data_IF_404316814157
#
_entry.id   IF_404316814157
#
_cell.length_a   1.000
_cell.length_b   1.000
_cell.length_c   1.000
_cell.angle_alpha   90.00
_cell.angle_beta   90.00
_cell.angle_gamma   90.00
#
_symmetry.space_group_name_H-M   'P 1'
#
loop_
_entity.id
_entity.type
_entity.pdbx_description
1 polymer ?
#
# COMPACT_ATOMS: atom_id res chain seq x y z
N UNK A 1 14.10 8.11 0.08
CA UNK A 1 15.15 6.85 1.00
C UNK A 1 14.30 5.78 1.75
N UNK A 2 13.57 6.25 2.85
CA UNK A 2 13.08 5.57 3.62
C UNK A 2 12.02 4.44 3.05
N UNK A 3 11.33 4.73 1.90
CA UNK A 3 10.15 3.65 1.30
C UNK A 3 11.26 2.53 0.56
N UNK A 4 12.44 2.84 0.19
CA UNK A 4 13.46 1.85 -0.43
C UNK A 4 13.63 0.70 0.50
N UNK A 5 14.41 1.57 1.38
CA UNK A 5 14.86 0.53 2.64
C UNK A 5 13.54 -0.24 3.63
N UNK A 6 12.54 0.32 3.52
CA UNK A 6 11.20 -0.55 4.05
C UNK A 6 10.91 -1.58 3.02
N UNK A 7 10.87 -1.62 1.82
CA UNK A 7 10.97 -2.50 0.83
C UNK A 7 12.04 -3.80 0.64
N UNK A 8 13.00 -3.33 0.80
CA UNK A 8 14.40 -3.98 0.77
C UNK A 8 14.51 -5.12 2.06
N UNK A 9 14.38 -4.42 3.31
CA UNK A 9 14.07 -4.80 4.57
C UNK A 9 13.00 -5.88 4.16
N UNK A 10 11.85 -5.51 4.10
CA UNK A 10 10.31 -6.65 4.09
C UNK A 10 10.95 -7.82 3.24
N UNK A 11 11.42 -7.67 2.05
CA UNK A 11 11.57 -8.45 1.16
C UNK A 11 12.70 -9.34 1.97
N UNK A 12 13.87 -9.10 2.17
CA UNK A 12 14.45 -9.59 2.98
C UNK A 12 13.87 -10.56 4.06
N UNK A 13 12.93 -9.86 4.74
CA UNK A 13 12.05 -10.57 6.36
C UNK A 13 11.45 -11.96 5.51
N UNK A 14 10.98 -11.45 3.71
CA UNK A 14 9.76 -12.27 3.20
C UNK A 14 10.45 -13.70 2.68
N UNK A 15 11.48 -13.22 2.38
CA UNK A 15 12.59 -14.61 2.12
C UNK A 15 13.24 -15.57 2.78
N UNK A 16 13.36 -14.92 4.18
CA UNK A 16 13.50 -15.13 5.52
C UNK A 16 12.70 -16.55 5.90
N UNK A 17 11.88 -16.09 6.22
CA UNK A 17 10.36 -16.65 6.71
C UNK A 17 9.74 -17.28 5.07
N UNK A 18 10.21 -17.37 4.19
CA UNK A 18 9.70 -18.51 3.28
C UNK A 18 10.93 -19.41 3.35
N UNK A 19 12.19 -18.97 3.55
CA UNK A 19 13.43 -20.26 3.68
C UNK A 19 12.64 -20.85 5.01
N UNK A 20 12.54 -20.62 5.60
CA UNK A 20 12.08 -20.86 7.27
C UNK A 20 10.52 -21.79 7.25
N UNK A 21 9.76 -21.55 6.24
CA UNK A 21 8.20 -22.05 5.70
C UNK A 21 8.72 -23.34 5.20
N UNK A 22 9.58 -23.37 4.17
CA UNK A 22 9.31 -24.20 2.70
C UNK A 22 10.28 -25.32 2.81
N UNK A 23 11.58 -24.87 2.65
CA UNK A 23 13.33 -25.44 3.38
C UNK A 23 13.68 -25.77 4.32
N UNK A 24 13.24 -27.03 5.20
CA UNK A 24 14.23 -27.32 6.48
C UNK A 24 15.93 -27.03 6.08
N UNK A 25 16.05 -28.00 4.94
CA UNK A 25 17.93 -28.07 4.67
C UNK A 25 18.31 -26.81 4.61
N UNK A 26 17.63 -25.62 4.37
CA UNK A 26 18.77 -24.07 4.25
C UNK A 26 18.43 -23.67 6.00
N UNK A 27 17.47 -24.19 6.52
CA UNK A 27 17.48 -23.50 8.01
C UNK A 27 18.57 -24.47 8.41
N UNK A 28 18.60 -25.51 8.51
CA UNK A 28 19.82 -26.51 9.06
C UNK A 28 21.05 -25.79 8.92
N UNK A 29 21.44 -25.36 7.60
CA UNK A 29 22.75 -25.13 7.13
C UNK A 29 23.00 -23.59 7.98
N UNK A 30 22.14 -22.85 7.95
CA UNK A 30 22.12 -21.68 8.79
C UNK A 30 22.19 -21.86 10.26
N UNK A 31 21.85 -22.82 10.74
CA UNK A 31 22.22 -22.98 11.78
C UNK A 31 23.09 -23.74 12.07
N UNK A 32 23.35 -24.80 11.29
CA UNK A 32 25.46 -25.26 11.75
C UNK A 32 25.96 -23.76 11.55
N UNK A 33 25.71 -22.85 11.27
CA UNK A 33 26.72 -21.44 11.79
C UNK A 33 26.12 -21.16 12.90
N UNK A 34 24.74 -20.86 13.12
CA UNK A 34 24.53 -20.48 14.48
C UNK A 34 24.67 -21.09 15.61
N UNK A 35 24.78 -22.58 15.59
CA UNK A 35 25.02 -23.10 16.40
C UNK A 35 26.01 -23.10 17.79
N UNK A 36 26.63 -22.18 17.63
CA UNK A 36 27.58 -21.80 18.38
C UNK A 36 26.79 -20.68 19.69
N UNK A 37 26.09 -20.30 19.44
CA UNK A 37 25.31 -19.46 20.00
C UNK A 37 24.03 -19.61 20.88
N UNK A 38 23.16 -20.18 20.69
CA UNK A 38 21.62 -20.98 20.68
C UNK A 38 21.57 -22.24 20.70
N UNK A 39 21.36 -22.68 21.79
CA UNK A 39 21.54 -23.91 22.40
C UNK A 39 20.38 -24.39 22.20
N UNK A 40 20.19 -26.25 21.81
CA UNK A 40 19.23 -26.86 22.40
C UNK A 40 18.28 -27.06 20.63
N UNK A 41 18.94 -27.72 19.98
CA UNK A 41 18.40 -28.23 18.62
C UNK A 41 16.91 -28.71 19.01
N UNK A 42 16.37 -28.94 20.07
CA UNK A 42 15.05 -30.12 20.60
C UNK A 42 14.17 -29.00 20.36
N UNK A 43 14.25 -27.56 20.34
CA UNK A 43 13.29 -26.46 20.76
C UNK A 43 12.97 -26.16 19.31
N UNK A 44 13.87 -25.92 18.92
CA UNK A 44 13.92 -25.36 16.98
C UNK A 44 12.71 -25.50 16.67
N UNK A 45 13.43 -27.43 16.37
CA UNK A 45 12.07 -28.15 15.35
C UNK A 45 10.93 -27.79 15.34
N UNK A 46 10.83 -27.85 17.23
CA UNK A 46 8.76 -27.33 17.12
C UNK A 46 8.00 -26.35 16.96
N UNK A 47 9.06 -25.34 16.94
CA UNK A 47 8.72 -23.43 16.40
C UNK A 47 9.06 -23.10 15.18
N UNK A 48 9.46 -24.03 14.46
CA UNK A 48 10.22 -23.74 13.37
C UNK A 48 8.91 -22.88 12.64
N UNK A 49 7.62 -23.47 12.62
CA UNK A 49 7.06 -22.83 11.56
C UNK A 49 6.10 -21.53 12.06
N UNK A 50 5.59 -21.69 13.34
CA UNK A 50 5.69 -20.43 14.09
C UNK A 50 6.57 -19.21 13.97
N UNK A 51 8.08 -19.51 14.16
CA UNK A 51 8.64 -18.27 14.08
C UNK A 51 8.73 -17.95 12.31
N UNK A 52 8.71 -18.89 11.69
CA UNK A 52 8.75 -18.92 9.97
C UNK A 52 7.31 -17.66 9.72
N UNK A 53 6.26 -17.50 9.91
CA UNK A 53 5.42 -17.28 9.90
C UNK A 53 5.31 -16.26 10.26
N UNK A 54 5.87 -15.79 11.73
CA UNK A 54 5.74 -14.46 12.03
C UNK A 54 7.31 -13.15 11.49
N UNK A 55 8.49 -14.16 10.83
CA UNK A 55 8.78 -13.49 9.83
C UNK A 55 8.53 -12.96 8.85
N UNK A 56 7.65 -13.77 8.03
CA UNK A 56 6.52 -13.52 6.68
C UNK A 56 5.59 -12.96 7.16
N UNK A 57 5.05 -12.66 8.31
CA UNK A 57 4.14 -11.61 8.64
C UNK A 57 4.74 -10.52 8.89
N UNK A 58 6.07 -10.33 9.80
CA UNK A 58 6.32 -8.55 9.56
C UNK A 58 7.27 -8.26 8.34
N UNK A 59 7.40 -9.07 7.19
CA UNK A 59 7.73 -8.77 6.21
C UNK A 59 6.72 -8.49 4.98
N UNK A 60 5.79 -8.97 5.29
CA UNK A 60 3.85 -8.71 4.53
C UNK A 60 3.74 -7.33 5.01
N UNK A 61 3.93 -7.21 6.19
CA UNK A 61 3.24 -5.51 6.49
C UNK A 61 4.42 -4.17 6.03
N UNK A 62 6.05 -4.92 6.30
CA UNK A 62 6.72 -3.71 5.85
C UNK A 62 6.61 -3.40 4.48
N UNK A 63 6.58 -4.48 3.27
CA UNK A 63 6.71 -4.58 2.40
C UNK A 63 5.18 -3.91 1.77
N UNK A 64 3.83 -4.02 2.78
CA UNK A 64 2.97 -3.10 2.26
C UNK A 64 2.84 -1.87 2.68
N UNK A 65 3.54 -1.43 3.53
CA UNK A 65 3.98 -0.19 4.21
C UNK A 65 5.04 0.41 3.29
N UNK A 66 5.92 -0.24 3.12
CA UNK A 66 6.88 0.70 1.85
C UNK A 66 6.25 0.97 0.62
N UNK A 67 5.63 0.04 0.15
CA UNK A 67 4.93 -0.06 -0.95
C UNK A 67 3.51 1.53 -0.62
N UNK A 68 2.71 1.50 0.13
CA UNK A 68 1.63 2.52 0.53
C UNK A 68 2.49 4.46 0.37
N UNK A 69 3.98 3.82 0.92
CA UNK A 69 4.85 5.06 0.78
C UNK A 69 5.09 5.78 -0.36
N UNK A 70 5.22 4.91 -1.47
CA UNK A 70 5.54 5.40 -2.88
C UNK A 70 4.48 6.24 -3.47
N UNK A 71 3.30 5.68 -2.97
CA UNK A 71 2.03 6.62 -3.53
C UNK A 71 2.39 8.12 -2.68
N UNK A 72 2.01 8.46 -3.68
CA UNK A 72 2.09 10.00 -3.64
C UNK A 72 0.85 10.76 -2.71
N UNK A 73 1.16 10.92 -1.55
CA UNK A 73 -0.44 10.40 -0.38
C UNK A 73 0.22 12.16 -0.52
N UNK A 74 -1.28 12.92 -1.43
CA UNK A 74 -1.50 14.47 -1.63
C UNK A 74 -1.88 14.53 0.29
N UNK A 75 -0.83 15.49 0.49
CA UNK A 75 -1.43 16.03 2.04
C UNK A 75 -1.94 16.96 2.31
N UNK A 76 -2.22 17.36 0.69
CA UNK A 76 -3.62 18.99 0.61
C UNK A 76 -4.93 18.41 1.14
N UNK A 77 -4.91 19.19 2.18
CA UNK A 77 -6.55 19.48 2.58
C UNK A 77 -7.66 19.32 1.67
N UNK A 78 -8.38 18.82 1.53
CA UNK A 78 -9.82 19.55 0.35
C UNK A 78 -9.83 20.96 0.39
N UNK A 79 -8.97 21.39 -0.44
CA UNK A 79 -9.68 22.98 -0.15
C UNK A 79 -11.25 23.59 -0.75
N UNK A 80 -11.40 24.53 -0.26
CA UNK A 80 -12.82 25.03 -0.51
C UNK A 80 -13.50 24.56 -1.99
N UNK A 81 -12.12 25.01 -2.55
CA UNK A 81 -12.80 24.33 -4.36
C UNK A 81 -12.96 23.16 -4.50
N UNK A 82 -12.18 21.87 -3.72
CA UNK A 82 -12.74 20.88 -3.92
C UNK A 82 -13.80 19.88 -3.33
N UNK A 83 -14.52 20.88 -2.18
CA UNK A 83 -15.27 20.67 -1.28
C UNK A 83 -16.64 21.06 -2.06
N UNK A 84 -16.52 22.63 -3.24
CA UNK A 84 -17.58 22.29 -3.43
C UNK A 84 -17.71 21.96 -4.56
N UNK A 85 -17.01 21.10 -5.42
CA UNK A 85 -17.00 20.18 -6.37
C UNK A 85 -17.78 18.92 -5.96
N UNK A 86 -17.45 18.53 -4.65
CA UNK A 86 -18.19 17.68 -4.07
C UNK A 86 -19.75 17.55 -4.03
N UNK A 87 -19.95 19.04 -3.58
CA UNK A 87 -21.74 20.01 -3.26
C UNK A 87 -22.23 19.44 -4.82
N UNK A 88 -21.54 19.56 -5.59
CA UNK A 88 -21.78 20.09 -6.93
C UNK A 88 -22.91 18.92 -7.41
N UNK A 89 -21.28 17.80 -7.36
CA UNK A 89 -21.61 16.17 -7.42
C UNK A 89 -22.83 15.64 -7.04
N UNK A 90 -23.32 15.97 -5.18
CA UNK A 90 -24.36 15.32 -4.54
C UNK A 90 -25.64 16.16 -5.32
N UNK A 91 -25.28 17.30 -5.55
CA UNK A 91 -26.73 18.37 -6.09
C UNK A 91 -27.25 17.96 -7.78
N UNK A 92 -26.46 16.88 -8.25
CA UNK A 92 -26.81 16.37 -9.48
C UNK A 92 -26.09 17.39 -10.84
N UNK A 93 -25.35 18.82 -10.33
CA UNK A 93 -24.96 19.04 -11.01
C UNK A 93 -23.06 18.52 -11.80
N UNK A 94 -23.76 17.67 -12.70
CA UNK A 94 -22.94 16.70 -12.70
C UNK A 94 -21.40 17.61 -13.47
N UNK A 95 -21.63 18.44 -14.14
CA UNK A 95 -20.68 19.07 -15.14
C UNK A 95 -19.73 19.82 -14.46
N UNK A 96 -20.86 20.56 -13.49
CA UNK A 96 -19.93 21.62 -12.76
C UNK A 96 -19.34 21.03 -11.67
N UNK A 97 -19.12 19.74 -11.41
CA UNK A 97 -18.32 18.84 -10.90
C UNK A 97 -16.98 18.21 -11.97
N UNK A 98 -17.41 18.15 -13.09
CA UNK A 98 -16.50 17.85 -13.43
C UNK A 98 -15.38 19.01 -14.40
N UNK A 99 -16.17 19.96 -14.16
CA UNK A 99 -15.29 21.09 -14.64
C UNK A 99 -14.36 21.70 -12.88
N UNK A 100 -14.51 21.54 -11.85
CA UNK A 100 -14.25 22.18 -10.79
C UNK A 100 -13.19 20.88 -10.57
N UNK A 101 -13.80 19.52 -10.71
CA UNK A 101 -12.49 18.53 -10.29
C UNK A 101 -10.97 18.73 -11.32
N UNK A 102 -11.41 18.92 -12.88
CA UNK A 102 -10.58 19.41 -13.90
C UNK A 102 -9.77 20.29 -13.60
N UNK A 103 -10.49 21.19 -13.25
CA UNK A 103 -9.35 23.05 -12.91
C UNK A 103 -8.64 22.65 -11.55
N UNK A 104 -9.06 21.47 -10.82
CA UNK A 104 -8.11 21.04 -9.65
C UNK A 104 -7.18 20.43 -10.18
N UNK A 105 -7.00 19.64 -10.60
CA UNK A 105 -6.19 18.39 -11.44
C UNK A 105 -5.05 19.16 -11.99
N UNK A 106 -5.52 20.70 -12.32
CA UNK A 106 -4.22 21.57 -13.25
C UNK A 106 -3.54 21.96 -12.32
N UNK A 107 -3.77 22.40 -11.17
CA UNK A 107 -3.09 22.44 -9.96
C UNK A 107 -2.47 21.88 -9.07
N UNK A 108 -2.95 20.68 -9.00
CA UNK A 108 -2.58 19.56 -8.09
C UNK A 108 -2.82 18.39 -8.56
N UNK A 109 -2.06 17.32 -9.77
CA UNK A 109 -2.17 16.67 -10.66
C UNK A 109 -2.18 15.37 -10.17
N UNK A 110 -1.99 15.21 -8.67
CA UNK A 110 -1.66 13.96 -7.76
C UNK A 110 -2.54 14.18 -7.20
N UNK A 111 -3.29 14.74 -7.11
CA UNK A 111 -4.70 14.59 -5.82
C UNK A 111 -5.25 13.61 -6.31
N UNK A 112 -5.77 12.26 -5.44
CA UNK A 112 -6.78 11.03 -5.38
C UNK A 112 -7.62 11.55 -5.08
N UNK A 113 -8.12 12.60 -4.76
CA UNK A 113 -9.10 13.03 -4.42
C UNK A 113 -10.16 13.89 -5.13
N UNK A 114 -9.43 14.45 -6.15
CA UNK A 114 -10.05 15.38 -7.30
C UNK A 114 -9.86 14.71 -8.45
N UNK A 115 -9.01 13.78 -8.50
CA UNK A 115 -9.23 12.46 -9.39
C UNK A 115 -10.33 11.39 -9.84
N UNK A 116 -10.46 11.00 -8.36
CA UNK A 116 -11.53 10.26 -7.97
C UNK A 116 -13.11 11.19 -7.79
N UNK A 117 -12.92 12.07 -7.73
CA UNK A 117 -14.11 12.82 -8.39
C UNK A 117 -14.42 12.89 -9.62
N UNK A 118 -13.77 13.19 -10.25
CA UNK A 118 -13.40 14.18 -11.88
C UNK A 118 -14.01 12.25 -12.67
N UNK A 119 -13.68 11.04 -12.27
CA UNK A 119 -14.11 9.60 -12.45
C UNK A 119 -15.42 9.68 -11.99
N UNK A 120 -15.77 9.83 -11.12
CA UNK A 120 -17.28 9.39 -10.73
C UNK A 120 -18.20 10.37 -11.32
N UNK A 121 -17.93 11.57 -11.47
CA UNK A 121 -18.89 12.99 -12.10
C UNK A 121 -18.88 12.74 -13.14
N UNK A 122 -17.69 12.28 -14.17
CA UNK A 122 -17.96 11.78 -15.85
C UNK A 122 -18.83 10.50 -15.58
N UNK A 123 -18.63 9.64 -14.98
CA UNK A 123 -19.21 8.18 -15.24
C UNK A 123 -21.15 8.88 -14.88
N UNK A 124 -21.20 9.18 -14.30
CA UNK A 124 -22.62 9.87 -13.49
C UNK A 124 -23.42 10.92 -14.84
N UNK A 125 -22.29 11.73 -15.46
CA UNK A 125 -22.90 13.00 -16.15
C UNK A 125 -23.18 12.13 -17.36
N UNK A 126 -22.48 10.77 -17.95
CA UNK A 126 -22.79 10.17 -18.72
C UNK A 126 -24.45 9.32 -18.65
N UNK A 127 -24.11 8.55 -17.58
CA UNK A 127 -25.58 7.95 -17.22
C UNK A 127 -26.43 8.98 -16.97
N UNK A 128 -26.21 10.44 -16.93
CA UNK A 128 -27.75 11.37 -16.92
C UNK A 128 -28.38 11.75 -17.86
N UNK A 129 -27.07 11.40 -18.89
CA UNK A 129 -27.72 11.74 -20.37
C UNK A 129 -27.10 13.52 -20.63
N UNK A 130 -25.90 13.96 -19.41
CA UNK A 130 -25.26 14.99 -19.44
C UNK A 130 -24.03 15.23 -20.51
N UNK A 131 -23.74 14.17 -20.93
CA UNK A 131 -22.17 14.06 -21.67
C UNK A 131 -22.74 14.78 -23.47
N UNK A 132 -21.84 16.55 -23.15
CA UNK A 132 -21.77 16.72 -24.48
C UNK A 132 -21.52 16.09 -25.94
#
# INVERSE_FOLDING_TARGET
>A
MEAIVKIIGGLALAFLGLGYLYRPAVVLRLHAVGRHFFFNDAHLLNFRRARGVIFFTFGAVLLYSGFLNLQPVSTAKPTAALREGYRAYHERRFKDAVDVATTYLTIDPSNPHADFLLRQARLAAKRAGQTR
#
